data_IF_424203466570
#
_entry.id   IF_424203466570
#
_cell.length_a   1.000
_cell.length_b   1.000
_cell.length_c   1.000
_cell.angle_alpha   90.00
_cell.angle_beta   90.00
_cell.angle_gamma   90.00
#
_symmetry.space_group_name_H-M   'P 1'
#
loop_
_entity.id
_entity.type
_entity.pdbx_description
1 polymer ?
#
# COMPACT_ATOMS: atom_id res chain seq x y z
N UNK A 1 -1.72 47.29 38.04
CA UNK A 1 -0.04 47.00 37.75
C UNK A 1 0.19 45.84 36.80
N UNK A 2 0.40 45.50 35.62
CA UNK A 2 0.89 44.29 34.85
C UNK A 2 2.10 44.77 34.48
N UNK A 3 3.26 43.61 35.20
CA UNK A 3 4.78 43.50 34.78
C UNK A 3 4.83 42.45 33.91
N UNK A 4 5.04 42.60 32.54
CA UNK A 4 6.02 43.03 32.44
C UNK A 4 6.92 41.40 32.07
N UNK A 5 7.67 41.13 30.96
CA UNK A 5 8.65 40.75 30.44
C UNK A 5 9.05 38.97 30.84
N UNK A 6 8.41 37.80 30.02
CA UNK A 6 9.70 37.21 29.46
C UNK A 6 9.38 36.89 27.87
N UNK A 7 10.15 37.49 27.18
CA UNK A 7 10.08 37.24 25.62
C UNK A 7 10.59 35.95 25.57
N UNK A 8 10.15 34.45 25.50
CA UNK A 8 10.49 33.44 24.83
C UNK A 8 9.05 32.80 24.33
N UNK A 9 9.02 32.70 22.97
CA UNK A 9 7.98 32.02 22.10
C UNK A 9 7.80 30.51 23.00
N UNK A 10 6.80 29.88 23.37
CA UNK A 10 5.70 28.81 23.64
C UNK A 10 7.49 28.02 24.00
N UNK A 11 7.59 27.81 25.09
CA UNK A 11 8.70 26.70 25.66
C UNK A 11 8.62 25.51 24.85
N UNK A 12 9.10 25.17 23.42
CA UNK A 12 8.65 23.59 22.37
C UNK A 12 8.67 22.77 23.34
N UNK A 13 7.56 21.79 23.69
CA UNK A 13 7.59 20.78 24.62
C UNK A 13 8.49 19.49 23.96
N UNK A 14 8.94 19.05 25.14
CA UNK A 14 10.82 18.22 24.65
C UNK A 14 10.08 17.13 23.40
N UNK A 15 9.17 16.82 23.60
CA UNK A 15 8.48 15.61 22.44
C UNK A 15 8.23 16.06 20.81
N UNK A 16 8.18 17.81 21.31
CA UNK A 16 7.45 18.42 19.77
C UNK A 16 9.56 18.30 19.04
N UNK A 17 10.31 18.77 20.27
CA UNK A 17 11.49 19.04 20.04
C UNK A 17 12.69 17.96 18.79
N UNK A 18 11.77 16.70 19.46
CA UNK A 18 12.21 15.30 19.03
C UNK A 18 11.52 14.96 17.88
N UNK A 19 10.80 15.14 17.29
CA UNK A 19 10.04 15.20 15.87
C UNK A 19 10.59 16.16 15.23
N UNK A 20 10.89 17.73 15.66
CA UNK A 20 11.66 18.47 15.15
C UNK A 20 13.25 18.50 14.42
N UNK A 21 13.85 17.49 15.57
CA UNK A 21 15.30 17.14 15.34
C UNK A 21 15.28 16.19 14.03
N UNK A 22 14.11 15.55 13.83
CA UNK A 22 14.52 14.29 12.53
C UNK A 22 14.57 15.20 11.56
N UNK A 23 14.35 16.45 11.27
CA UNK A 23 14.32 17.54 9.67
C UNK A 23 15.88 17.77 9.92
N UNK A 24 16.44 18.32 11.23
CA UNK A 24 17.40 18.51 11.09
C UNK A 24 18.59 18.25 10.93
N UNK A 25 19.03 17.35 9.66
CA UNK A 25 20.10 16.46 9.65
C UNK A 25 20.49 16.25 7.85
N UNK A 26 21.18 15.31 7.59
CA UNK A 26 21.23 14.56 6.45
C UNK A 26 19.89 13.72 6.59
N UNK A 27 19.05 13.61 4.98
CA UNK A 27 18.33 12.28 5.26
C UNK A 27 18.09 10.99 5.39
N UNK A 28 19.65 10.96 4.97
CA UNK A 28 20.41 9.42 5.60
C UNK A 28 20.78 9.02 6.57
N UNK A 29 20.73 9.96 8.02
CA UNK A 29 21.28 10.34 9.21
C UNK A 29 20.07 9.51 10.14
N UNK A 30 20.15 7.99 10.46
CA UNK A 30 19.20 7.15 10.97
C UNK A 30 19.09 7.52 13.03
N UNK A 31 20.06 8.06 13.25
CA UNK A 31 20.47 8.71 14.65
C UNK A 31 19.25 8.99 15.24
N UNK A 32 18.77 10.42 14.45
CA UNK A 32 17.72 11.04 14.89
C UNK A 32 16.53 10.57 15.17
N UNK A 33 16.30 9.35 14.11
CA UNK A 33 15.21 8.30 13.94
C UNK A 33 15.33 7.67 15.62
N UNK A 34 16.45 6.73 15.81
CA UNK A 34 16.57 6.08 16.90
C UNK A 34 16.60 6.65 18.32
N UNK A 35 16.97 8.03 18.38
CA UNK A 35 16.48 8.81 19.60
C UNK A 35 14.86 8.88 19.93
N UNK A 36 14.61 9.51 18.69
CA UNK A 36 12.92 9.78 18.77
C UNK A 36 12.29 8.12 19.45
N UNK A 37 12.36 6.76 18.44
CA UNK A 37 12.31 5.66 19.22
C UNK A 37 12.40 5.57 20.57
N UNK A 38 14.16 5.54 20.76
CA UNK A 38 14.04 5.47 21.98
C UNK A 38 13.41 6.38 23.28
N UNK A 39 13.18 7.78 23.19
CA UNK A 39 12.05 8.25 23.79
C UNK A 39 10.47 7.70 23.84
N UNK A 40 10.09 7.25 22.26
CA UNK A 40 8.50 6.70 22.44
C UNK A 40 8.64 5.48 23.55
N UNK A 41 9.18 4.70 23.40
CA UNK A 41 9.18 3.42 23.95
C UNK A 41 9.33 3.87 25.91
N UNK A 42 10.02 4.93 25.85
CA UNK A 42 10.09 5.04 27.28
C UNK A 42 8.83 6.32 27.80
N UNK A 43 8.16 6.88 26.65
CA UNK A 43 6.68 7.74 27.19
C UNK A 43 6.07 7.71 26.22
N UNK A 44 5.28 6.30 25.90
CA UNK A 44 4.81 5.93 25.25
C UNK A 44 2.99 6.85 25.19
N UNK A 45 2.78 7.38 26.35
CA UNK A 45 1.53 8.34 26.88
C UNK A 45 1.79 9.73 25.83
N UNK A 46 3.08 10.04 25.32
CA UNK A 46 3.36 11.57 23.86
C UNK A 46 3.04 10.63 23.07
N UNK A 47 2.72 9.21 22.48
CA UNK A 47 2.84 8.76 21.04
C UNK A 47 1.72 9.37 20.45
N UNK A 48 0.10 9.22 21.03
CA UNK A 48 -0.47 9.89 19.97
C UNK A 48 -0.47 11.35 19.58
N UNK A 49 0.06 12.31 20.76
CA UNK A 49 0.61 13.47 20.12
C UNK A 49 2.07 13.58 19.00
N UNK A 50 2.92 12.54 19.41
CA UNK A 50 3.68 12.74 18.13
C UNK A 50 3.29 12.10 16.72
N UNK A 51 2.51 11.00 16.84
CA UNK A 51 1.80 10.43 15.57
C UNK A 51 0.70 11.72 15.09
N UNK A 52 0.05 12.52 15.36
CA UNK A 52 -0.78 13.11 14.92
C UNK A 52 0.04 14.87 14.57
N UNK A 53 1.51 14.78 15.03
CA UNK A 53 2.15 15.42 14.89
C UNK A 53 2.64 15.50 13.26
N UNK A 54 3.65 14.44 13.25
CA UNK A 54 3.98 14.05 12.39
C UNK A 54 3.07 13.95 11.13
N UNK A 55 1.99 13.45 11.00
CA UNK A 55 0.68 14.02 9.98
C UNK A 55 0.85 15.42 9.75
N UNK A 56 0.39 16.09 10.92
CA UNK A 56 0.56 17.87 10.65
C UNK A 56 1.33 18.59 10.05
N UNK A 57 2.56 17.90 10.16
CA UNK A 57 3.68 17.96 9.55
C UNK A 57 4.24 17.83 8.07
N UNK A 58 3.66 16.81 8.02
CA UNK A 58 3.55 15.66 6.17
C UNK A 58 2.49 16.73 5.35
N UNK A 59 1.61 16.77 6.21
CA UNK A 59 0.22 17.71 5.45
C UNK A 59 1.12 19.52 4.93
N UNK A 60 1.82 19.90 6.18
CA UNK A 60 2.46 20.89 5.66
C UNK A 60 3.81 21.11 4.76
N UNK A 61 4.01 19.87 4.53
CA UNK A 61 5.50 20.08 3.45
C UNK A 61 5.05 18.93 2.14
N UNK A 62 3.50 18.83 2.33
CA UNK A 62 3.02 18.51 0.82
C UNK A 62 2.73 20.00 0.25
N UNK A 63 2.05 20.56 0.86
CA UNK A 63 2.00 21.98 0.66
C UNK A 63 2.55 22.12 0.27
N UNK A 64 3.89 22.61 0.85
CA UNK A 64 5.41 22.85 0.13
C UNK A 64 5.94 22.63 -0.58
N UNK A 65 5.97 21.39 -0.89
CA UNK A 65 6.65 20.40 -1.78
C UNK A 65 7.88 20.15 -1.35
N UNK A 66 8.19 19.97 -0.05
CA UNK A 66 9.33 19.17 0.64
C UNK A 66 9.37 17.79 0.50
N UNK A 67 9.70 17.16 -0.74
CA UNK A 67 9.73 16.00 -0.74
C UNK A 67 10.65 14.78 0.46
N UNK A 68 11.84 15.16 0.08
CA UNK A 68 12.56 15.09 1.70
C UNK A 68 12.32 15.10 3.36
N UNK A 69 11.62 15.82 3.11
CA UNK A 69 10.82 15.85 4.18
C UNK A 69 9.53 15.15 5.20
N UNK A 70 8.52 14.60 3.43
CA UNK A 70 7.61 14.17 3.24
C UNK A 70 8.54 12.76 4.15
N UNK A 71 9.41 12.18 2.80
CA UNK A 71 10.23 10.92 3.33
C UNK A 71 10.57 10.86 4.68
N UNK A 72 11.21 11.74 5.24
CA UNK A 72 11.64 11.65 6.69
C UNK A 72 10.54 11.14 7.68
N UNK A 73 8.88 12.44 7.43
CA UNK A 73 7.85 11.69 7.88
C UNK A 73 7.22 10.53 7.79
N UNK A 74 7.21 9.50 6.57
CA UNK A 74 6.95 8.78 6.22
C UNK A 74 7.64 7.65 7.24
N UNK A 75 8.93 7.78 6.96
CA UNK A 75 9.91 6.55 7.48
C UNK A 75 9.69 6.84 9.14
N UNK A 76 9.98 7.93 9.88
CA UNK A 76 9.37 8.10 11.36
C UNK A 76 8.60 7.51 11.71
N UNK A 77 7.24 7.40 10.75
CA UNK A 77 5.87 6.51 11.71
C UNK A 77 6.44 5.46 11.06
N UNK A 78 6.58 4.64 10.00
CA UNK A 78 6.91 3.35 9.57
C UNK A 78 7.44 2.67 10.89
N UNK A 79 8.98 2.86 11.32
CA UNK A 79 9.89 3.27 12.19
C UNK A 79 9.04 2.92 13.61
N UNK A 80 8.10 3.73 14.10
CA UNK A 80 7.44 3.24 15.42
C UNK A 80 6.19 2.53 15.22
N UNK A 81 5.64 2.20 14.22
CA UNK A 81 4.71 1.06 14.42
C UNK A 81 5.79 0.28 14.28
N UNK A 82 6.63 -0.32 13.98
CA UNK A 82 7.53 -1.33 13.56
C UNK A 82 8.02 -1.74 15.07
N UNK A 83 8.10 -0.85 16.13
CA UNK A 83 9.33 -0.66 17.31
C UNK A 83 8.11 -0.93 18.57
N UNK A 84 7.05 -0.14 18.31
CA UNK A 84 5.80 0.55 19.98
C UNK A 84 4.89 -0.70 19.64
N UNK A 85 4.53 -2.09 20.04
CA UNK A 85 4.00 -2.93 19.92
C UNK A 85 2.70 -2.59 20.53
N UNK A 86 3.32 -2.14 21.71
CA UNK A 86 1.47 -2.21 22.71
C UNK A 86 1.13 -0.61 22.42
N UNK A 87 1.18 -0.29 21.89
CA UNK A 87 0.40 1.28 21.19
C UNK A 87 0.17 1.20 19.47
N UNK A 88 0.23 0.09 19.13
CA UNK A 88 -0.10 0.27 17.39
C UNK A 88 -1.10 1.04 17.01
N UNK A 89 -2.30 0.66 17.23
CA UNK A 89 -3.42 1.23 17.18
C UNK A 89 -3.85 2.31 16.75
N UNK A 90 -2.63 3.56 17.56
CA UNK A 90 -2.78 4.87 17.89
C UNK A 90 -2.25 5.19 17.15
N UNK A 91 -1.09 4.42 16.48
CA UNK A 91 -0.19 5.02 15.60
C UNK A 91 -0.99 4.50 14.27
N UNK A 92 -1.08 3.91 13.68
CA UNK A 92 -1.72 2.83 12.88
C UNK A 92 -3.09 4.13 12.15
N UNK A 93 -3.73 4.87 13.27
CA UNK A 93 -4.56 5.74 12.54
C UNK A 93 -3.99 6.47 12.14
N UNK A 94 -2.96 7.60 12.63
CA UNK A 94 -2.37 8.76 12.12
C UNK A 94 -1.83 8.16 10.65
N UNK A 95 -1.22 7.00 11.08
CA UNK A 95 -0.50 6.62 9.50
C UNK A 95 -1.12 6.32 8.51
N UNK A 96 -2.01 5.51 8.78
CA UNK A 96 -3.53 5.32 7.24
C UNK A 96 -4.10 7.00 6.74
N UNK A 97 -4.14 7.89 8.15
CA UNK A 97 -4.27 9.67 7.68
C UNK A 97 -3.29 9.85 6.51
N UNK A 98 -2.15 9.63 7.21
CA UNK A 98 -0.98 9.94 6.21
C UNK A 98 -0.85 9.25 4.84
N UNK A 99 -0.71 7.93 4.76
CA UNK A 99 -0.87 7.53 3.70
C UNK A 99 -2.20 8.14 2.45
N UNK A 100 -2.99 8.11 3.30
CA UNK A 100 -4.45 8.81 2.34
C UNK A 100 -4.37 10.36 2.05
N UNK A 101 -3.39 10.83 2.64
CA UNK A 101 -2.59 12.15 2.44
C UNK A 101 -2.01 12.18 1.02
N UNK A 102 -0.98 10.88 0.93
CA UNK A 102 -0.04 10.95 0.01
C UNK A 102 -0.50 10.64 -1.49
N UNK A 103 -1.74 9.59 -1.26
CA UNK A 103 -2.46 9.04 -2.38
C UNK A 103 -3.72 9.93 -2.86
N UNK A 104 -4.21 10.57 -2.26
CA UNK A 104 -4.72 11.78 -2.96
C UNK A 104 -4.33 12.78 -3.25
N UNK A 105 -2.83 12.75 -3.66
CA UNK A 105 -2.09 13.58 -4.44
C UNK A 105 -2.11 12.74 -5.84
N UNK A 106 -1.95 14.08 -7.14
CA UNK A 106 -1.74 13.87 -8.01
C UNK A 106 -0.35 13.03 -8.35
N UNK A 107 0.59 13.05 -7.45
CA UNK A 107 1.99 12.86 -7.73
C UNK A 107 2.59 11.06 -7.93
N UNK A 108 2.84 10.77 -8.35
CA UNK A 108 3.07 9.31 -8.75
C UNK A 108 3.87 8.43 -7.52
N UNK A 109 4.93 9.60 -7.94
CA UNK A 109 6.34 9.25 -7.00
C UNK A 109 5.87 9.09 -4.92
N UNK A 110 4.87 9.83 -4.99
CA UNK A 110 4.45 10.00 -3.21
C UNK A 110 3.50 8.58 -3.50
N UNK A 111 2.80 8.47 -4.50
CA UNK A 111 1.61 7.26 -4.22
C UNK A 111 2.24 6.34 -4.08
N UNK A 112 3.44 5.81 -4.68
CA UNK A 112 4.10 4.38 -5.21
C UNK A 112 4.72 4.62 -3.24
N UNK A 113 5.02 5.54 -3.03
CA UNK A 113 5.80 5.48 -1.38
C UNK A 113 4.60 5.15 -0.74
N UNK A 114 3.42 5.93 -0.81
CA UNK A 114 2.50 5.28 0.24
C UNK A 114 2.17 3.88 0.35
N UNK A 115 1.96 3.49 -1.14
CA UNK A 115 1.61 2.31 -1.10
C UNK A 115 2.59 0.95 -0.51
N UNK A 116 4.40 1.57 -1.01
CA UNK A 116 5.09 0.67 -0.40
C UNK A 116 5.21 0.70 1.19
N UNK A 117 5.07 2.33 1.85
CA UNK A 117 4.98 1.97 3.39
C UNK A 117 3.74 1.09 3.97
N UNK A 118 2.43 1.13 2.95
CA UNK A 118 1.11 0.51 3.43
C UNK A 118 1.49 -0.96 3.52
N UNK A 119 2.32 -1.66 2.47
CA UNK A 119 2.46 -2.81 2.41
C UNK A 119 3.36 -3.16 3.10
N UNK A 120 4.27 -3.17 3.96
CA UNK A 120 5.06 -3.31 5.08
C UNK A 120 4.60 -3.14 6.42
N UNK A 121 3.47 -2.00 6.48
CA UNK A 121 2.30 -1.99 7.60
C UNK A 121 1.55 -3.20 7.75
N UNK A 122 1.23 -3.88 6.53
CA UNK A 122 -0.06 -5.00 6.31
C UNK A 122 0.18 -6.01 6.70
N UNK A 123 1.76 -6.45 6.37
CA UNK A 123 2.61 -7.42 6.92
C UNK A 123 2.70 -7.70 8.51
N UNK A 124 2.38 -6.67 9.46
CA UNK A 124 2.30 -6.45 10.74
C UNK A 124 0.98 -7.01 11.01
N UNK A 125 1.24 -8.40 11.55
CA UNK A 125 0.21 -9.28 12.86
C UNK A 125 -0.09 -8.43 13.91
N UNK A 126 -1.53 -8.01 13.97
CA UNK A 126 -2.04 -6.82 15.17
C UNK A 126 -2.99 -7.40 15.57
N UNK A 127 -3.49 -7.78 16.21
CA UNK A 127 -5.20 -8.44 16.71
C UNK A 127 -6.69 -7.28 17.10
N UNK A 128 -5.81 -5.83 15.95
CA UNK A 128 -6.84 -4.85 16.77
C UNK A 128 -7.69 -4.33 15.35
N UNK A 129 -8.99 -4.72 15.20
CA UNK A 129 -9.78 -4.61 13.78
C UNK A 129 -10.02 -2.59 13.96
N UNK A 130 -9.45 -1.82 14.44
CA UNK A 130 -10.17 -0.74 14.88
C UNK A 130 -9.57 0.45 13.54
N UNK A 131 -9.06 0.28 12.88
CA UNK A 131 -8.81 0.89 11.75
C UNK A 131 -8.99 0.55 9.86
N UNK A 132 -10.41 -0.39 10.04
CA UNK A 132 -11.16 -0.94 8.79
C UNK A 132 -11.48 0.25 8.00
N UNK A 133 -12.32 0.88 8.73
CA UNK A 133 -12.49 2.30 7.95
C UNK A 133 -11.67 3.10 7.37
N UNK A 134 -10.91 3.36 7.90
CA UNK A 134 -9.55 4.04 7.21
C UNK A 134 -8.62 3.17 6.37
N UNK A 135 -8.63 1.63 6.11
CA UNK A 135 -8.20 1.11 5.25
C UNK A 135 -9.07 1.05 3.87
N UNK A 136 -10.47 1.00 4.52
CA UNK A 136 -11.52 1.71 3.22
C UNK A 136 -11.58 2.62 2.19
N UNK A 137 -11.32 3.59 2.95
CA UNK A 137 -10.88 4.99 2.66
C UNK A 137 -9.51 5.49 1.78
N UNK A 138 -8.80 4.26 1.75
CA UNK A 138 -7.66 4.12 0.94
C UNK A 138 -7.78 3.30 -0.27
N UNK A 139 -8.55 2.74 0.15
CA UNK A 139 -8.62 1.00 -0.94
C UNK A 139 -9.45 1.83 -2.37
N UNK A 140 -10.09 2.74 -2.41
CA UNK A 140 -10.51 3.37 -3.44
C UNK A 140 -9.38 3.87 -4.38
N UNK A 141 -8.22 4.24 -3.73
CA UNK A 141 -6.73 5.07 -3.80
C UNK A 141 -6.54 4.32 -5.10
N UNK A 142 -6.38 2.67 -4.04
CA UNK A 142 -5.63 1.66 -4.73
C UNK A 142 -6.12 1.04 -5.87
N UNK A 143 -7.16 0.84 -6.24
CA UNK A 143 -8.36 0.54 -6.77
C UNK A 143 -7.75 1.38 -8.47
N UNK A 144 -8.01 2.18 -8.12
CA UNK A 144 -7.73 3.57 -8.99
C UNK A 144 -6.50 3.73 -9.62
N UNK A 145 -5.25 3.33 -9.10
CA UNK A 145 -3.62 3.67 -9.28
C UNK A 145 -3.69 2.11 -10.17
N UNK A 146 -4.40 0.87 -9.68
CA UNK A 146 -4.12 -0.40 -10.74
C UNK A 146 -5.27 0.09 -12.04
N UNK A 147 -6.24 0.91 -11.90
CA UNK A 147 -6.96 1.37 -13.08
C UNK A 147 -5.99 2.13 -14.02
N UNK A 148 -4.88 3.23 -13.57
CA UNK A 148 -4.48 3.48 -14.54
C UNK A 148 -4.02 3.57 -15.80
N UNK A 149 -4.80 4.25 -17.01
CA UNK A 149 -4.41 3.72 -18.53
C UNK A 149 -4.31 5.01 -19.21
N UNK A 150 -3.46 4.64 -20.08
CA UNK A 150 -2.64 5.72 -21.20
C UNK A 150 -2.64 5.41 -22.27
N UNK A 151 -2.89 6.60 -23.40
CA UNK A 151 -3.04 6.30 -24.99
C UNK A 151 -1.64 6.36 -25.47
N UNK A 152 -0.48 6.49 -24.54
CA UNK A 152 1.04 6.41 -24.88
C UNK A 152 2.05 4.88 -24.20
N UNK A 153 2.11 4.02 -24.32
CA UNK A 153 2.45 2.27 -23.95
C UNK A 153 4.11 2.71 -23.48
N UNK A 154 4.60 4.17 -23.38
CA UNK A 154 6.29 3.71 -23.26
C UNK A 154 6.39 4.43 -21.80
N UNK A 155 5.15 4.92 -21.36
CA UNK A 155 5.96 6.17 -19.59
C UNK A 155 6.00 4.55 -18.35
N UNK A 156 7.05 4.02 -18.48
CA UNK A 156 7.26 3.36 -17.28
C UNK A 156 6.77 4.16 -15.98
N UNK A 157 6.79 5.21 -15.49
CA UNK A 157 5.93 5.47 -14.19
C UNK A 157 5.20 4.89 -14.18
N UNK A 158 4.03 4.29 -15.14
CA UNK A 158 2.67 4.02 -14.49
C UNK A 158 2.49 2.80 -14.50
N UNK A 159 3.60 2.17 -15.17
CA UNK A 159 3.60 0.20 -14.35
C UNK A 159 3.82 0.12 -13.20
N UNK A 160 4.32 1.33 -12.59
CA UNK A 160 5.50 1.04 -11.14
C UNK A 160 3.95 1.40 -10.66
N UNK A 161 2.94 2.36 -10.95
CA UNK A 161 1.86 3.38 -10.40
C UNK A 161 0.87 1.85 -10.25
N UNK A 162 0.60 1.18 -11.35
CA UNK A 162 0.05 -0.10 -11.41
C UNK A 162 0.07 -1.08 -10.36
N UNK A 163 1.30 -1.54 -10.42
CA UNK A 163 2.11 -2.35 -9.36
C UNK A 163 1.69 -2.18 -8.44
N UNK A 164 2.13 -0.54 -8.08
CA UNK A 164 2.11 -0.23 -6.41
C UNK A 164 0.43 0.15 -5.80
N UNK A 165 -0.75 0.12 -7.15
CA UNK A 165 -2.41 -0.02 -6.73
C UNK A 165 -2.03 -1.89 -6.40
N UNK A 166 -1.87 -3.07 -7.22
CA UNK A 166 -2.11 -3.69 -7.12
C UNK A 166 -2.03 -4.07 -5.71
N UNK A 167 -0.33 -4.07 -4.96
CA UNK A 167 0.29 -4.31 -3.80
C UNK A 167 -0.20 -3.71 -3.02
N UNK A 168 -1.24 -1.74 -3.15
CA UNK A 168 -1.84 -2.00 -2.17
C UNK A 168 -3.08 -2.32 -1.88
N UNK A 169 -3.52 -2.93 -3.11
CA UNK A 169 -4.71 -3.58 -2.66
C UNK A 169 -5.08 -5.12 -2.27
N UNK A 170 -3.42 -5.90 -1.87
CA UNK A 170 -3.07 -6.76 -1.99
C UNK A 170 -2.88 -6.63 0.08
N UNK A 171 -2.48 -5.77 0.18
CA UNK A 171 -2.12 -5.29 1.67
C UNK A 171 -3.60 -4.68 2.31
N UNK A 172 -4.65 -4.11 1.78
CA UNK A 172 -5.59 -3.99 2.20
C UNK A 172 -6.78 -5.70 2.51
N UNK A 173 -6.58 -6.43 1.68
CA UNK A 173 -7.60 -7.57 1.20
C UNK A 173 -6.48 -8.15 2.64
N UNK A 174 -5.08 -8.04 2.63
CA UNK A 174 -4.46 -9.25 4.18
C UNK A 174 -4.59 -8.23 5.00
N UNK A 175 -4.97 -7.26 5.28
CA UNK A 175 -5.51 -6.93 6.67
C UNK A 175 -6.83 -6.41 6.96
N UNK A 176 -7.94 -6.76 6.17
CA UNK A 176 -9.60 -6.63 6.03
C UNK A 176 -9.70 -8.40 5.90
N UNK A 177 -9.17 -9.16 5.66
CA UNK A 177 -9.63 -10.73 5.02
C UNK A 177 -9.67 -11.88 6.81
N UNK A 178 -9.08 -11.13 7.21
CA UNK A 178 -8.61 -11.89 8.80
C UNK A 178 -9.38 -11.51 9.44
N UNK A 179 -10.49 -10.85 9.29
CA UNK A 179 -11.43 -9.98 10.13
C UNK A 179 -13.02 -10.43 9.30
N UNK A 180 -13.48 -11.25 8.56
CA UNK A 180 -14.67 -11.50 7.73
C UNK A 180 -15.60 -9.93 8.07
N UNK A 181 -14.90 -9.07 7.63
CA UNK A 181 -15.63 -7.44 7.53
C UNK A 181 -15.44 -7.12 6.15
N UNK A 182 -14.52 -7.64 5.00
CA UNK A 182 -14.42 -6.96 3.64
C UNK A 182 -15.88 -7.31 3.10
N UNK A 183 -16.81 -8.24 3.05
CA UNK A 183 -18.32 -8.75 2.88
C UNK A 183 -19.31 -8.15 3.28
N UNK A 184 -18.71 -7.74 5.16
CA UNK A 184 -20.27 -7.22 5.88
C UNK A 184 -20.25 -5.40 5.67
N UNK A 185 -18.77 -4.67 5.24
CA UNK A 185 -18.63 -3.97 4.81
C UNK A 185 -19.81 -2.97 4.00
N UNK A 186 -19.42 -3.79 2.43
CA UNK A 186 -20.27 -3.08 1.73
C UNK A 186 -20.04 -4.02 -0.18
N UNK A 187 -20.71 -4.20 -0.38
CA UNK A 187 -20.83 -5.13 -1.93
C UNK A 187 -19.66 -4.27 -2.94
N UNK A 188 -19.84 -2.70 -2.65
CA UNK A 188 -19.05 -2.09 -3.54
C UNK A 188 -17.67 -2.40 -3.36
N UNK A 189 -17.01 -3.00 -2.14
CA UNK A 189 -15.78 -3.06 -2.23
C UNK A 189 -15.17 -4.58 -2.95
N UNK A 190 -16.27 -5.42 -3.05
CA UNK A 190 -15.66 -6.29 -4.52
C UNK A 190 -15.32 -5.50 -5.51
N UNK A 191 -16.12 -4.49 -6.29
CA UNK A 191 -15.37 -3.65 -7.25
C UNK A 191 -14.40 -3.65 -7.22
N UNK A 192 -13.77 -2.67 -6.11
CA UNK A 192 -12.74 -2.26 -5.95
C UNK A 192 -10.89 -3.11 -5.57
N UNK A 193 -12.02 -4.51 -5.19
CA UNK A 193 -11.07 -5.60 -5.58
C UNK A 193 -10.83 -6.60 -7.21
N UNK A 194 -11.50 -6.97 -6.58
CA UNK A 194 -11.49 -7.88 -8.10
C UNK A 194 -11.67 -7.47 -9.22
N UNK A 195 -12.24 -5.86 -9.66
CA UNK A 195 -12.08 -5.44 -11.11
C UNK A 195 -11.01 -5.36 -11.49
N UNK A 196 -10.10 -4.58 -10.69
CA UNK A 196 -8.57 -3.68 -10.93
C UNK A 196 -7.89 -5.09 -10.93
N UNK A 197 -8.01 -6.37 -10.63
CA UNK A 197 -7.03 -7.54 -10.73
C UNK A 197 -7.54 -8.18 -11.90
N UNK A 198 -8.88 -8.52 -11.97
CA UNK A 198 -9.13 -9.37 -13.14
C UNK A 198 -8.44 -8.32 -14.73
N UNK A 199 -8.89 -7.30 -14.50
CA UNK A 199 -8.28 -6.13 -15.46
C UNK A 199 -6.81 -6.09 -15.96
N UNK A 200 -6.58 -6.06 -14.98
CA UNK A 200 -4.80 -6.43 -14.53
C UNK A 200 -4.23 -7.41 -15.29
N UNK A 201 -4.58 -8.88 -15.09
CA UNK A 201 -4.31 -9.73 -15.34
C UNK A 201 -4.74 -9.96 -16.86
N UNK A 202 -5.42 -9.80 -17.35
CA UNK A 202 -6.10 -8.93 -18.77
C UNK A 202 -5.19 -8.93 -19.48
N UNK A 203 -4.85 -7.38 -19.33
CA UNK A 203 -4.34 -6.24 -19.63
C UNK A 203 -2.72 -7.12 -20.68
N UNK A 204 -2.24 -7.70 -19.81
CA UNK A 204 -0.98 -8.31 -19.84
C UNK A 204 -1.35 -9.64 -20.78
N UNK A 205 -2.81 -10.85 -20.86
CA UNK A 205 -2.45 -11.57 -21.65
C UNK A 205 -2.68 -10.41 -22.93
N UNK A 206 -3.88 -9.64 -23.09
CA UNK A 206 -3.48 -8.55 -24.60
C UNK A 206 -1.80 -8.32 -25.20
N UNK A 207 -1.08 -7.54 -24.53
CA UNK A 207 0.06 -7.05 -24.45
C UNK A 207 1.05 -8.33 -24.89
N UNK A 208 1.05 -9.58 -24.30
CA UNK A 208 1.66 -10.17 -24.69
C UNK A 208 1.48 -11.43 -26.50
N UNK A 209 0.17 -11.50 -26.20
CA UNK A 209 -0.55 -11.63 -27.34
C UNK A 209 -0.48 -10.56 -28.69
N UNK A 210 -0.40 -9.73 -28.73
CA UNK A 210 -0.10 -8.14 -29.70
C UNK A 210 1.27 -8.53 -29.95
N UNK A 211 2.15 -8.44 -29.31
CA UNK A 211 3.80 -8.54 -28.99
C UNK A 211 4.07 -9.92 -29.79
N UNK A 212 3.22 -10.89 -30.23
CA UNK A 212 3.81 -12.15 -30.62
C UNK A 212 4.90 -12.95 -29.69
N UNK A 213 4.64 -12.55 -28.08
CA UNK A 213 5.72 -13.14 -27.14
C UNK A 213 4.85 -13.91 -26.83
N UNK A 214 4.95 -15.26 -26.87
CA UNK A 214 4.59 -16.53 -25.74
C UNK A 214 4.98 -16.17 -24.93
N UNK A 215 4.08 -15.85 -23.72
CA UNK A 215 4.12 -15.82 -22.18
C UNK A 215 4.49 -17.46 -21.82
N UNK A 216 5.65 -17.57 -21.40
CA UNK A 216 6.12 -18.87 -20.41
C UNK A 216 5.94 -18.68 -19.27
N UNK A 217 4.69 -18.88 -18.48
CA UNK A 217 4.35 -19.19 -17.30
C UNK A 217 5.03 -20.04 -16.85
N UNK A 218 5.85 -19.81 -15.81
CA UNK A 218 6.70 -20.32 -14.70
C UNK A 218 6.09 -21.56 -14.06
N UNK A 219 6.21 -22.78 -14.18
CA UNK A 219 5.50 -24.00 -13.57
C UNK A 219 6.34 -23.79 -12.08
N UNK A 220 4.94 -23.95 -11.12
CA UNK A 220 5.41 -24.11 -9.51
C UNK A 220 6.15 -24.40 -9.10
N UNK A 221 7.63 -24.56 -8.08
CA UNK A 221 8.23 -25.22 -7.53
C UNK A 221 9.66 -24.16 -7.19
N UNK A 222 9.85 -22.95 -7.79
CA UNK A 222 11.22 -22.49 -7.09
C UNK A 222 10.83 -21.25 -6.32
N UNK A 223 11.09 -21.60 -4.70
CA UNK A 223 12.01 -20.89 -4.03
C UNK A 223 12.72 -19.70 -4.50
N UNK A 224 12.41 -19.08 -4.28
CA UNK A 224 13.38 -17.35 -4.78
C UNK A 224 13.80 -16.81 -3.63
N UNK A 225 14.29 -16.97 -2.68
CA UNK A 225 14.91 -15.64 -1.66
C UNK A 225 15.44 -14.76 -2.87
N UNK A 226 15.73 -13.49 -3.09
CA UNK A 226 16.06 -12.24 -3.66
C UNK A 226 16.55 -12.63 -5.41
N UNK A 227 16.73 -11.94 -6.31
CA UNK A 227 17.05 -11.56 -7.78
C UNK A 227 15.72 -12.83 -8.54
N UNK A 228 15.06 -12.37 -9.30
CA UNK A 228 14.20 -12.93 -9.90
C UNK A 228 14.86 -13.36 -11.37
N UNK A 229 14.26 -14.67 -11.87
CA UNK A 229 14.53 -15.10 -13.24
C UNK A 229 14.97 -14.57 -14.30
N UNK A 230 16.19 -14.71 -14.71
CA UNK A 230 16.49 -14.29 -15.93
C UNK A 230 16.10 -15.66 -17.06
N UNK A 231 15.14 -14.96 -17.64
CA UNK A 231 14.73 -15.53 -18.90
C UNK A 231 15.53 -14.98 -20.54
N UNK A 232 15.94 -16.14 -20.55
CA UNK A 232 17.28 -16.26 -21.73
C UNK A 232 16.55 -16.47 -23.21
N UNK A 233 17.39 -15.56 -23.78
CA UNK A 233 17.88 -15.35 -25.09
C UNK A 233 16.29 -14.62 -25.91
N UNK A 234 16.41 -13.21 -26.59
CA UNK A 234 15.77 -13.08 -27.99
C UNK A 234 15.61 -11.41 -28.12
N UNK A 235 16.84 -10.64 -27.59
CA UNK A 235 16.71 -8.92 -27.73
C UNK A 235 15.14 -8.44 -28.38
N UNK A 236 14.30 -7.69 -27.24
CA UNK A 236 14.50 -6.31 -26.68
C UNK A 236 13.65 -5.61 -25.83
N UNK A 237 14.72 -4.89 -25.27
CA UNK A 237 13.97 -4.24 -24.31
C UNK A 237 12.60 -4.20 -23.22
N UNK A 238 13.32 -5.09 -22.10
CA UNK A 238 11.88 -4.49 -20.94
C UNK A 238 13.06 -5.05 -19.72
N UNK A 239 14.65 -4.91 -19.72
CA UNK A 239 15.04 -4.37 -18.21
C UNK A 239 14.88 -3.73 -17.00
N UNK A 240 13.75 -3.80 -16.33
CA UNK A 240 13.32 -3.09 -15.70
C UNK A 240 11.79 -2.78 -15.48
N UNK A 241 11.06 -3.54 -15.79
CA UNK A 241 9.65 -3.36 -16.00
C UNK A 241 8.97 -3.99 -14.96
N UNK A 242 8.03 -3.35 -14.27
CA UNK A 242 7.58 -4.32 -13.29
C UNK A 242 6.05 -5.47 -13.31
N UNK A 243 6.82 -6.56 -13.05
CA UNK A 243 5.25 -7.72 -13.78
C UNK A 243 4.11 -7.90 -12.96
N UNK A 244 3.37 -7.04 -13.16
CA UNK A 244 2.36 -6.51 -12.15
C UNK A 244 1.04 -7.46 -12.34
N UNK A 245 1.32 -8.40 -13.98
CA UNK A 245 -0.07 -9.36 -13.76
C UNK A 245 0.06 -10.78 -13.05
N UNK A 246 1.21 -11.23 -12.56
CA UNK A 246 1.42 -12.46 -11.64
C UNK A 246 1.44 -11.70 -10.07
N UNK A 247 1.71 -10.36 -9.99
CA UNK A 247 1.18 -9.62 -8.79
C UNK A 247 -0.18 -10.04 -8.40
N UNK A 248 -1.00 -9.30 -9.86
CA UNK A 248 -2.54 -9.31 -9.41
C UNK A 248 -3.33 -10.64 -9.20
N UNK A 249 -2.35 -12.35 -9.77
CA UNK A 249 -2.80 -13.30 -9.50
C UNK A 249 -2.45 -13.71 -8.10
N UNK A 250 -1.07 -13.07 -7.61
CA UNK A 250 -0.94 -13.61 -6.58
C UNK A 250 -1.69 -13.14 -5.14
N UNK A 251 -2.17 -11.98 -5.90
CA UNK A 251 -3.20 -10.46 -4.93
C UNK A 251 -4.57 -11.40 -4.70
N UNK A 252 -5.30 -11.99 -6.10
CA UNK A 252 -6.53 -12.84 -6.02
C UNK A 252 -6.39 -14.01 -5.24
N UNK A 253 -5.12 -14.74 -5.10
CA UNK A 253 -5.13 -15.59 -4.26
C UNK A 253 -5.15 -15.65 -3.34
N UNK A 254 -4.89 -14.56 -2.33
CA UNK A 254 -4.74 -13.93 -1.00
C UNK A 254 -6.53 -13.87 -0.62
N UNK A 255 -6.61 -12.83 -1.70
CA UNK A 255 -8.60 -12.46 -1.65
C UNK A 255 -9.10 -13.89 -1.14
N UNK A 256 -8.83 -14.62 -2.58
CA UNK A 256 -9.72 -16.40 -2.30
C UNK A 256 -9.19 -16.89 -0.33
N UNK A 257 -7.57 -17.35 -0.45
CA UNK A 257 -7.62 -18.19 0.61
C UNK A 257 -8.29 -17.47 1.68
N UNK A 258 -8.50 -15.98 1.99
CA UNK A 258 -9.25 -15.76 3.20
C UNK A 258 -10.52 -15.75 3.26
N UNK A 259 -11.12 -15.97 1.77
CA UNK A 259 -12.94 -15.99 2.33
C UNK A 259 -12.95 -17.60 2.76
N UNK A 260 -13.77 -17.67 3.99
CA UNK A 260 -13.22 -18.80 4.66
C UNK A 260 -14.93 -19.08 4.56
N UNK A 261 -15.80 -18.46 4.41
CA UNK A 261 -17.18 -19.18 4.81
C UNK A 261 -17.72 -19.50 3.15
N UNK A 262 -18.62 -20.14 3.41
CA UNK A 262 -19.14 -20.50 2.23
C UNK A 262 -20.27 -19.65 1.10
N UNK A 263 -20.80 -18.88 2.06
CA UNK A 263 -21.50 -17.25 1.84
C UNK A 263 -20.55 -16.67 0.93
N UNK A 264 -19.23 -16.30 1.35
CA UNK A 264 -18.64 -15.88 1.07
C UNK A 264 -18.11 -15.76 -0.57
N UNK A 265 -17.98 -16.96 -0.73
CA UNK A 265 -17.46 -17.84 -1.76
C UNK A 265 -19.02 -17.33 -3.22
N UNK A 266 -19.76 -17.91 -2.39
CA UNK A 266 -21.35 -17.42 -3.53
C UNK A 266 -20.87 -16.24 -3.84
N UNK A 267 -20.98 -15.50 -3.25
CA UNK A 267 -20.91 -13.83 -2.96
C UNK A 267 -19.97 -13.61 -4.54
N UNK A 268 -18.68 -14.24 -4.42
CA UNK A 268 -17.54 -13.97 -5.37
C UNK A 268 -17.96 -14.51 -6.79
N UNK A 269 -18.89 -15.57 -6.46
CA UNK A 269 -19.06 -16.93 -7.76
C UNK A 269 -20.31 -15.77 -8.36
N UNK A 270 -21.08 -15.13 -7.76
CA UNK A 270 -22.13 -14.77 -8.37
C UNK A 270 -21.62 -13.31 -8.59
N UNK A 271 -21.04 -12.16 -8.18
CA UNK A 271 -20.54 -11.47 -8.91
C UNK A 271 -19.62 -11.87 -10.29
N UNK A 272 -18.20 -12.35 -10.03
CA UNK A 272 -18.21 -13.05 -11.38
C UNK A 272 -19.20 -13.67 -12.48
N UNK A 273 -19.89 -14.01 -12.40
CA UNK A 273 -20.94 -14.21 -13.16
C UNK A 273 -21.58 -13.44 -14.13
N UNK A 274 -21.96 -12.56 -12.65
CA UNK A 274 -22.50 -10.92 -13.12
C UNK A 274 -21.76 -10.01 -13.72
N UNK A 275 -20.30 -9.80 -13.65
CA UNK A 275 -19.54 -9.51 -14.30
C UNK A 275 -19.59 -9.99 -15.74
N UNK A 276 -20.58 -9.91 -16.72
CA UNK A 276 -20.53 -10.48 -18.09
C UNK A 276 -19.60 -9.80 -19.11
N UNK A 277 -18.51 -9.31 -18.85
CA UNK A 277 -17.60 -8.94 -19.95
C UNK A 277 -16.74 -9.63 -20.48
N UNK A 278 -17.13 -9.87 -21.46
CA UNK A 278 -15.92 -10.82 -22.72
C UNK A 278 -14.69 -10.85 -22.87
N UNK A 279 -14.00 -9.86 -22.24
CA UNK A 279 -12.90 -9.84 -21.99
C UNK A 279 -12.33 -10.06 -20.63
N UNK A 280 -13.11 -10.14 -19.25
CA UNK A 280 -12.71 -10.50 -18.20
C UNK A 280 -13.04 -11.84 -17.99
N UNK A 281 -13.52 -12.53 -18.79
CA UNK A 281 -13.71 -14.19 -18.65
C UNK A 281 -12.68 -14.67 -19.24
N UNK A 282 -12.06 -14.47 -19.64
CA UNK A 282 -10.51 -14.76 -20.31
C UNK A 282 -9.43 -14.94 -18.90
N UNK A 283 -9.90 -13.88 -18.38
CA UNK A 283 -8.69 -13.59 -17.00
C UNK A 283 -9.58 -14.79 -15.90
N UNK A 284 -10.64 -14.72 -15.35
CA UNK A 284 -11.64 -15.80 -14.68
C UNK A 284 -10.92 -17.20 -15.56
N UNK A 285 -11.07 -17.30 -16.40
CA UNK A 285 -11.10 -18.91 -17.01
C UNK A 285 -9.23 -18.71 -16.35
N UNK A 286 -8.59 -18.44 -16.56
CA UNK A 286 -6.72 -18.32 -15.95
C UNK A 286 -6.77 -18.37 -14.59
N UNK A 287 -8.09 -17.92 -13.75
CA UNK A 287 -7.89 -17.79 -12.20
C UNK A 287 -8.60 -19.28 -12.04
N UNK A 288 -9.48 -19.02 -11.96
CA UNK A 288 -10.38 -21.04 -12.18
C UNK A 288 -9.34 -22.35 -12.15
N UNK A 289 -8.85 -22.10 -13.63
CA UNK A 289 -7.83 -23.24 -13.95
C UNK A 289 -6.39 -23.70 -13.03
N UNK A 290 -6.09 -22.42 -12.27
CA UNK A 290 -4.91 -22.21 -11.88
C UNK A 290 -5.63 -22.39 -9.50
N UNK A 291 -6.72 -21.66 -9.34
CA UNK A 291 -7.28 -22.20 -8.57
C UNK A 291 -8.17 -23.79 -8.12
N UNK A 292 -8.74 -24.38 -9.14
CA UNK A 292 -8.94 -25.72 -9.52
C UNK A 292 -7.86 -26.67 -8.95
N UNK A 293 -6.61 -26.53 -8.66
CA UNK A 293 -5.80 -27.81 -8.51
C UNK A 293 -5.04 -27.59 -6.99
N UNK A 294 -6.74 -27.22 -6.16
CA UNK A 294 -6.57 -27.96 -4.35
C UNK A 294 -7.57 -28.79 -4.26
#
# INVERSE_FOLDING_TARGET
MFLSCCKCGPCRPKWMKMVDNLYSGSPQDTNNHNKLIHYCLHQPDKLDRIAKYLHLRLSQDLNRRYDQNISISVKAIDKLIQVCHGHRLVLAISFLKMIQLLLETNRTDLQIMASKSFVEFSKIDDDSPNYHKECNEILDHFAAMAHASFPNPQELSIDFLKLAGIQGIQGVVRKMVSDQLILEVHESNMDKIVLPLLFNMYTNTIRCRLSGLRAKHPRAGSKVLGSGPVCGIGNAHYRGVPYWDETAVQCFQVFQNGLTQVSSWIQLLSYILVVNDPFLRLSIDVVITHSVIL
#
